data_IF_233264591971
#
_entry.id   IF_233264591971
#
_cell.length_a   1.000
_cell.length_b   1.000
_cell.length_c   1.000
_cell.angle_alpha   90.00
_cell.angle_beta   90.00
_cell.angle_gamma   90.00
#
_symmetry.space_group_name_H-M   'P 1'
#
loop_
_entity.id
_entity.type
_entity.pdbx_description
1 polymer ?
2 non-polymer ?
3 non-polymer ?
4 non-polymer ?
5 non-polymer ?
6 water ?
#
# COMPACT_ATOMS: atom_id res chain seq x y z
N UNK A 4 -21.17 -7.74 -13.68
CA UNK A 4 -20.51 -7.39 -14.98
C UNK A 4 -20.80 -5.96 -15.36
N UNK A 5 -21.06 -5.73 -16.65
CA UNK A 5 -21.36 -4.40 -17.18
C UNK A 5 -20.09 -3.54 -17.18
N UNK A 6 -19.63 -3.20 -15.97
CA UNK A 6 -18.42 -2.40 -15.79
C UNK A 6 -17.24 -3.08 -16.47
N UNK A 7 -17.26 -4.40 -16.50
CA UNK A 7 -16.20 -5.19 -17.12
C UNK A 7 -16.17 -4.98 -18.62
N UNK A 8 -17.33 -4.97 -19.25
CA UNK A 8 -17.40 -4.79 -20.70
C UNK A 8 -16.85 -3.41 -21.07
N UNK A 9 -17.17 -2.40 -20.27
CA UNK A 9 -16.69 -1.05 -20.54
C UNK A 9 -15.18 -0.98 -20.40
N UNK A 10 -14.65 -1.58 -19.33
CA UNK A 10 -13.21 -1.55 -19.08
C UNK A 10 -12.42 -2.31 -20.14
N UNK A 11 -12.85 -3.52 -20.46
CA UNK A 11 -12.14 -4.33 -21.43
C UNK A 11 -12.15 -3.77 -22.85
N UNK A 12 -13.18 -3.01 -23.19
CA UNK A 12 -13.31 -2.43 -24.53
C UNK A 12 -12.62 -1.08 -24.68
N UNK A 13 -12.24 -0.47 -23.57
CA UNK A 13 -11.60 0.84 -23.60
C UNK A 13 -10.15 0.79 -24.04
N UNK A 14 -9.71 1.85 -24.71
CA UNK A 14 -8.32 1.95 -25.13
C UNK A 14 -7.60 2.46 -23.89
N UNK A 15 -6.51 1.81 -23.52
CA UNK A 15 -5.76 2.20 -22.33
C UNK A 15 -4.81 3.36 -22.64
N UNK A 16 -5.05 4.53 -22.05
CA UNK A 16 -4.21 5.71 -22.27
C UNK A 16 -2.77 5.44 -21.84
N UNK A 17 -1.83 6.22 -22.38
CA UNK A 17 -0.42 6.07 -22.04
C UNK A 17 -0.14 6.48 -20.60
N UNK A 18 0.99 6.03 -20.07
CA UNK A 18 1.37 6.38 -18.71
C UNK A 18 1.54 7.89 -18.62
N UNK A 19 2.08 8.49 -19.68
CA UNK A 19 2.28 9.93 -19.71
C UNK A 19 0.96 10.67 -19.55
N UNK A 20 -0.02 10.27 -20.35
CA UNK A 20 -1.34 10.89 -20.29
C UNK A 20 -1.97 10.71 -18.92
N UNK A 21 -1.82 9.54 -18.34
CA UNK A 21 -2.40 9.24 -17.03
C UNK A 21 -1.64 9.84 -15.84
N UNK A 22 -0.44 10.35 -16.09
CA UNK A 22 0.39 10.97 -15.06
C UNK A 22 0.77 10.03 -13.92
N UNK A 23 0.70 8.73 -14.14
CA UNK A 23 1.02 7.78 -13.09
C UNK A 23 2.51 7.65 -12.73
N UNK A 24 3.38 8.30 -13.49
CA UNK A 24 4.80 8.23 -13.19
C UNK A 24 5.18 9.32 -12.18
N UNK A 25 4.27 10.25 -11.94
CA UNK A 25 4.53 11.36 -11.01
C UNK A 25 4.32 10.98 -9.55
N UNK A 26 5.31 11.25 -8.70
CA UNK A 26 5.18 10.97 -7.28
C UNK A 26 4.05 11.79 -6.67
N UNK A 27 3.77 12.96 -7.26
CA UNK A 27 2.73 13.84 -6.75
C UNK A 27 1.32 13.53 -7.26
N UNK A 28 1.18 12.39 -7.91
CA UNK A 28 -0.09 11.93 -8.48
C UNK A 28 -1.28 12.03 -7.52
N UNK A 29 -2.43 12.43 -8.06
CA UNK A 29 -3.66 12.55 -7.29
C UNK A 29 -4.77 11.74 -7.97
N UNK A 30 -5.48 10.92 -7.20
CA UNK A 30 -6.56 10.11 -7.75
C UNK A 30 -7.93 10.76 -7.56
N UNK A 31 -7.98 11.84 -6.79
CA UNK A 31 -9.24 12.50 -6.48
C UNK A 31 -10.15 12.87 -7.64
N UNK A 32 -9.57 13.27 -8.76
CA UNK A 32 -10.38 13.66 -9.92
C UNK A 32 -10.65 12.51 -10.89
N UNK A 33 -10.30 11.30 -10.49
CA UNK A 33 -10.52 10.14 -11.36
C UNK A 33 -11.73 9.29 -10.98
N UNK A 34 -12.41 8.76 -12.00
CA UNK A 34 -13.56 7.89 -11.78
C UNK A 34 -12.99 6.51 -11.51
N UNK A 35 -13.83 5.58 -11.05
CA UNK A 35 -13.37 4.23 -10.78
C UNK A 35 -12.82 3.60 -12.06
N UNK A 36 -13.49 3.85 -13.17
CA UNK A 36 -13.04 3.32 -14.45
C UNK A 36 -11.65 3.83 -14.80
N UNK A 37 -11.40 5.10 -14.54
CA UNK A 37 -10.10 5.68 -14.84
C UNK A 37 -9.00 5.06 -13.96
N UNK A 38 -9.32 4.75 -12.71
CA UNK A 38 -8.31 4.13 -11.85
C UNK A 38 -8.01 2.72 -12.35
N UNK A 39 -9.03 2.06 -12.91
CA UNK A 39 -8.84 0.72 -13.45
C UNK A 39 -7.95 0.79 -14.68
N UNK A 40 -8.15 1.81 -15.52
CA UNK A 40 -7.33 1.97 -16.70
C UNK A 40 -5.89 2.25 -16.28
N UNK A 41 -5.73 3.08 -15.26
CA UNK A 41 -4.40 3.40 -14.75
C UNK A 41 -3.71 2.11 -14.30
N UNK A 42 -4.48 1.23 -13.67
CA UNK A 42 -3.93 -0.03 -13.18
C UNK A 42 -3.48 -0.94 -14.31
N UNK A 43 -4.26 -1.01 -15.38
CA UNK A 43 -3.88 -1.84 -16.53
C UNK A 43 -2.57 -1.30 -17.09
N UNK A 44 -2.46 0.03 -17.17
CA UNK A 44 -1.26 0.66 -17.70
C UNK A 44 -0.04 0.35 -16.85
N UNK A 45 -0.24 0.22 -15.53
CA UNK A 45 0.87 -0.11 -14.63
C UNK A 45 1.42 -1.49 -14.97
N UNK A 46 0.51 -2.47 -15.12
CA UNK A 46 0.93 -3.83 -15.45
C UNK A 46 1.64 -3.86 -16.80
N UNK A 47 1.07 -3.13 -17.75
CA UNK A 47 1.61 -3.08 -19.10
C UNK A 47 3.00 -2.48 -19.20
N UNK A 48 3.19 -1.31 -18.59
CA UNK A 48 4.48 -0.64 -18.65
C UNK A 48 5.54 -1.22 -17.73
N UNK A 49 5.17 -2.19 -16.90
CA UNK A 49 6.13 -2.84 -16.03
C UNK A 49 6.53 -4.16 -16.67
N UNK A 50 6.13 -4.32 -17.93
CA UNK A 50 6.46 -5.51 -18.70
C UNK A 50 5.96 -6.79 -18.03
N UNK A 51 4.69 -6.77 -17.61
CA UNK A 51 4.11 -7.92 -16.92
C UNK A 51 3.05 -8.67 -17.73
N UNK A 52 2.36 -7.95 -18.61
CA UNK A 52 1.29 -8.56 -19.40
C UNK A 52 1.72 -9.65 -20.39
N UNK A 53 2.50 -9.28 -21.40
CA UNK A 53 2.95 -10.26 -22.39
C UNK A 53 3.97 -11.20 -21.75
N UNK A 54 4.78 -10.66 -20.85
CA UNK A 54 5.80 -11.42 -20.15
C UNK A 54 5.21 -12.70 -19.55
N UNK A 55 4.08 -12.56 -18.86
CA UNK A 55 3.45 -13.70 -18.23
C UNK A 55 2.13 -14.13 -18.87
N UNK A 56 2.03 -13.86 -20.17
CA UNK A 56 0.86 -14.21 -20.98
C UNK A 56 -0.50 -13.90 -20.36
N UNK A 57 -0.67 -12.71 -19.83
CA UNK A 57 -1.94 -12.33 -19.23
C UNK A 57 -2.96 -11.95 -20.30
N UNK A 58 -4.13 -12.57 -20.25
CA UNK A 58 -5.19 -12.26 -21.21
C UNK A 58 -5.83 -10.96 -20.76
N UNK A 59 -6.10 -10.07 -21.70
CA UNK A 59 -6.68 -8.76 -21.37
C UNK A 59 -7.95 -8.87 -20.52
N UNK A 60 -8.87 -9.72 -20.94
CA UNK A 60 -10.13 -9.89 -20.23
C UNK A 60 -9.93 -10.34 -18.79
N UNK A 61 -8.99 -11.26 -18.59
CA UNK A 61 -8.69 -11.77 -17.26
C UNK A 61 -8.09 -10.70 -16.36
N UNK A 62 -7.17 -9.92 -16.89
CA UNK A 62 -6.56 -8.86 -16.10
C UNK A 62 -7.64 -7.85 -15.71
N UNK A 63 -8.50 -7.49 -16.66
CA UNK A 63 -9.56 -6.54 -16.37
C UNK A 63 -10.48 -7.08 -15.28
N UNK A 64 -10.85 -8.35 -15.39
CA UNK A 64 -11.74 -8.96 -14.42
C UNK A 64 -11.09 -8.98 -13.03
N UNK A 65 -9.81 -9.31 -12.98
CA UNK A 65 -9.07 -9.37 -11.72
C UNK A 65 -9.02 -8.00 -11.05
N UNK A 66 -8.70 -6.97 -11.83
CA UNK A 66 -8.62 -5.61 -11.31
C UNK A 66 -9.97 -5.22 -10.71
N UNK A 67 -11.05 -5.52 -11.43
CA UNK A 67 -12.37 -5.16 -10.92
C UNK A 67 -12.75 -5.97 -9.68
N UNK A 68 -12.29 -7.22 -9.60
CA UNK A 68 -12.58 -8.05 -8.43
C UNK A 68 -11.85 -7.48 -7.23
N UNK A 69 -10.61 -7.03 -7.45
CA UNK A 69 -9.83 -6.46 -6.35
C UNK A 69 -10.53 -5.20 -5.86
N UNK A 70 -10.92 -4.33 -6.80
CA UNK A 70 -11.60 -3.09 -6.43
C UNK A 70 -12.87 -3.39 -5.64
N UNK A 71 -13.65 -4.36 -6.10
CA UNK A 71 -14.90 -4.70 -5.43
C UNK A 71 -14.72 -5.23 -4.02
N UNK A 72 -13.62 -5.94 -3.78
CA UNK A 72 -13.36 -6.53 -2.48
C UNK A 72 -12.96 -5.55 -1.38
N UNK A 73 -12.81 -4.28 -1.73
CA UNK A 73 -12.52 -3.28 -0.71
C UNK A 73 -13.87 -2.76 -0.24
N UNK A 74 -13.95 -2.35 1.02
CA UNK A 74 -15.20 -1.83 1.55
C UNK A 74 -15.24 -0.33 1.27
N UNK A 75 -16.05 0.06 0.29
CA UNK A 75 -16.14 1.46 -0.12
C UNK A 75 -16.48 2.44 0.98
N UNK A 76 -17.25 2.01 1.97
CA UNK A 76 -17.63 2.91 3.04
C UNK A 76 -16.60 3.07 4.16
N UNK A 77 -15.53 2.28 4.12
CA UNK A 77 -14.47 2.43 5.12
C UNK A 77 -13.76 3.68 4.61
N UNK A 78 -13.61 4.69 5.47
CA UNK A 78 -13.04 5.97 5.07
C UNK A 78 -11.68 6.04 4.39
N UNK A 79 -10.71 5.34 4.94
CA UNK A 79 -9.36 5.37 4.36
C UNK A 79 -8.93 4.07 3.68
N UNK A 80 -9.06 2.97 4.39
CA UNK A 80 -8.65 1.68 3.83
C UNK A 80 -9.66 1.10 2.85
N UNK A 81 -9.76 1.75 1.68
CA UNK A 81 -10.65 1.31 0.63
C UNK A 81 -9.85 1.21 -0.67
N UNK A 82 -10.54 0.97 -1.78
CA UNK A 82 -9.85 0.83 -3.06
C UNK A 82 -8.91 1.98 -3.42
N UNK A 83 -9.32 3.22 -3.16
CA UNK A 83 -8.46 4.34 -3.51
C UNK A 83 -7.10 4.30 -2.80
N UNK A 84 -7.07 3.80 -1.57
CA UNK A 84 -5.80 3.72 -0.86
C UNK A 84 -4.92 2.64 -1.48
N UNK A 85 -5.55 1.53 -1.87
CA UNK A 85 -4.80 0.43 -2.48
C UNK A 85 -4.27 0.91 -3.83
N UNK A 86 -5.14 1.58 -4.58
CA UNK A 86 -4.76 2.11 -5.88
C UNK A 86 -3.60 3.10 -5.76
N UNK A 87 -3.65 3.98 -4.76
CA UNK A 87 -2.57 4.95 -4.57
C UNK A 87 -1.28 4.26 -4.16
N UNK A 88 -1.38 3.19 -3.38
CA UNK A 88 -0.20 2.45 -2.95
C UNK A 88 0.46 1.84 -4.19
N UNK A 89 -0.35 1.29 -5.08
CA UNK A 89 0.17 0.70 -6.31
C UNK A 89 0.76 1.78 -7.21
N UNK A 90 0.12 2.94 -7.27
CA UNK A 90 0.62 4.02 -8.11
C UNK A 90 1.98 4.49 -7.57
N UNK A 91 2.13 4.55 -6.26
CA UNK A 91 3.42 4.95 -5.71
C UNK A 91 4.47 3.90 -6.04
N UNK A 92 4.07 2.63 -6.01
CA UNK A 92 4.99 1.55 -6.35
C UNK A 92 5.47 1.74 -7.79
N UNK A 93 4.52 2.03 -8.68
CA UNK A 93 4.85 2.25 -10.09
C UNK A 93 5.80 3.43 -10.23
N UNK A 94 5.49 4.54 -9.56
CA UNK A 94 6.35 5.72 -9.65
C UNK A 94 7.74 5.44 -9.08
N UNK A 95 7.80 4.70 -7.98
CA UNK A 95 9.08 4.38 -7.36
C UNK A 95 9.90 3.49 -8.29
N UNK A 96 9.22 2.58 -8.98
CA UNK A 96 9.90 1.67 -9.90
C UNK A 96 10.39 2.42 -11.14
N UNK A 97 9.57 3.37 -11.60
CA UNK A 97 9.90 4.16 -12.79
C UNK A 97 10.74 5.40 -12.47
N UNK A 98 10.09 6.47 -12.02
CA UNK A 98 10.79 7.71 -11.70
C UNK A 98 11.85 7.48 -10.62
N UNK A 99 11.55 6.58 -9.69
CA UNK A 99 12.48 6.29 -8.59
C UNK A 99 13.60 5.35 -9.00
N UNK A 100 13.52 4.84 -10.22
CA UNK A 100 14.52 3.94 -10.78
C UNK A 100 14.83 2.69 -9.96
N UNK A 101 13.79 2.11 -9.36
CA UNK A 101 13.99 0.89 -8.58
C UNK A 101 13.78 -0.35 -9.47
N UNK A 102 13.04 -0.19 -10.55
CA UNK A 102 12.75 -1.31 -11.45
C UNK A 102 13.95 -2.16 -11.84
N UNK A 103 15.02 -1.54 -12.32
CA UNK A 103 16.18 -2.31 -12.74
C UNK A 103 16.96 -3.01 -11.64
N UNK A 104 16.59 -2.77 -10.39
CA UNK A 104 17.26 -3.40 -9.25
C UNK A 104 16.52 -4.66 -8.82
N UNK A 105 15.36 -4.89 -9.42
CA UNK A 105 14.53 -6.04 -9.06
C UNK A 105 14.31 -7.01 -10.21
N UNK A 106 13.86 -8.22 -9.88
CA UNK A 106 13.58 -9.23 -10.90
C UNK A 106 12.15 -9.04 -11.40
N UNK A 107 11.82 -9.68 -12.52
CA UNK A 107 10.48 -9.58 -13.09
C UNK A 107 9.44 -10.10 -12.09
N UNK A 108 9.77 -11.21 -11.41
CA UNK A 108 8.85 -11.80 -10.45
C UNK A 108 8.64 -10.89 -9.24
N UNK A 109 9.70 -10.25 -8.79
CA UNK A 109 9.59 -9.34 -7.65
C UNK A 109 8.69 -8.17 -8.01
N UNK A 110 8.81 -7.67 -9.24
CA UNK A 110 7.98 -6.56 -9.69
C UNK A 110 6.52 -7.00 -9.79
N UNK A 111 6.30 -8.17 -10.38
CA UNK A 111 4.96 -8.72 -10.53
C UNK A 111 4.32 -8.86 -9.14
N UNK A 112 5.08 -9.44 -8.21
CA UNK A 112 4.59 -9.66 -6.86
C UNK A 112 4.29 -8.34 -6.13
N UNK A 113 5.18 -7.36 -6.28
CA UNK A 113 4.99 -6.08 -5.61
C UNK A 113 3.75 -5.33 -6.08
N UNK A 114 3.49 -5.35 -7.39
CA UNK A 114 2.32 -4.65 -7.89
C UNK A 114 1.04 -5.33 -7.42
N UNK A 115 1.02 -6.66 -7.50
CA UNK A 115 -0.16 -7.41 -7.05
C UNK A 115 -0.35 -7.18 -5.55
N UNK A 116 0.73 -7.25 -4.79
CA UNK A 116 0.66 -7.05 -3.34
C UNK A 116 0.18 -5.63 -3.01
N UNK A 117 0.72 -4.62 -3.70
CA UNK A 117 0.29 -3.25 -3.43
C UNK A 117 -1.22 -3.11 -3.63
N UNK A 118 -1.73 -3.66 -4.73
CA UNK A 118 -3.16 -3.57 -5.02
C UNK A 118 -4.02 -4.39 -4.07
N UNK A 119 -3.46 -5.48 -3.55
CA UNK A 119 -4.21 -6.38 -2.68
C UNK A 119 -3.92 -6.31 -1.18
N UNK A 120 -2.95 -5.50 -0.77
CA UNK A 120 -2.56 -5.48 0.63
C UNK A 120 -3.56 -5.12 1.71
N UNK A 121 -4.68 -4.50 1.36
CA UNK A 121 -5.69 -4.15 2.36
C UNK A 121 -7.07 -4.72 2.04
N UNK A 122 -7.12 -5.73 1.18
CA UNK A 122 -8.38 -6.35 0.80
C UNK A 122 -9.32 -6.67 1.95
N UNK A 123 -10.57 -6.23 1.81
CA UNK A 123 -11.61 -6.45 2.80
C UNK A 123 -11.29 -5.89 4.20
N UNK A 124 -10.56 -4.78 4.23
CA UNK A 124 -10.21 -4.15 5.49
C UNK A 124 -11.50 -3.69 6.18
N UNK A 125 -11.69 -4.06 7.45
CA UNK A 125 -12.88 -3.70 8.25
C UNK A 125 -12.94 -2.29 8.81
N UNK A 126 -11.85 -1.53 8.64
CA UNK A 126 -11.85 -0.17 9.16
C UNK A 126 -11.48 -0.06 10.62
N UNK A 127 -10.94 -1.15 11.17
CA UNK A 127 -10.51 -1.17 12.57
C UNK A 127 -9.14 -1.86 12.60
N UNK A 128 -8.35 -1.56 13.62
CA UNK A 128 -6.98 -2.09 13.74
C UNK A 128 -6.84 -3.52 14.24
N UNK A 129 -5.62 -4.04 14.15
CA UNK A 129 -5.33 -5.38 14.63
C UNK A 129 -5.62 -5.44 16.13
N UNK A 130 -5.22 -4.39 16.85
CA UNK A 130 -5.45 -4.33 18.29
C UNK A 130 -6.95 -4.41 18.62
N UNK A 131 -7.76 -3.73 17.83
CA UNK A 131 -9.21 -3.74 18.05
C UNK A 131 -9.78 -5.15 17.83
N UNK A 132 -9.32 -5.82 16.78
CA UNK A 132 -9.78 -7.16 16.46
C UNK A 132 -9.40 -8.13 17.57
N UNK A 133 -8.22 -7.93 18.13
CA UNK A 133 -7.75 -8.78 19.22
C UNK A 133 -8.59 -8.52 20.46
N UNK A 134 -8.85 -7.25 20.75
CA UNK A 134 -9.62 -6.90 21.94
C UNK A 134 -11.10 -7.24 21.88
N UNK A 135 -11.63 -7.44 20.67
CA UNK A 135 -13.04 -7.77 20.53
C UNK A 135 -13.22 -9.26 20.22
N UNK A 136 -12.17 -10.02 20.45
CA UNK A 136 -12.17 -11.47 20.25
C UNK A 136 -12.53 -11.94 18.84
N UNK A 137 -12.03 -11.23 17.83
CA UNK A 137 -12.30 -11.60 16.45
C UNK A 137 -11.82 -13.02 16.18
N UNK A 138 -12.57 -13.76 15.36
CA UNK A 138 -12.18 -15.13 15.02
C UNK A 138 -10.89 -15.08 14.21
N UNK A 139 -10.70 -13.97 13.52
CA UNK A 139 -9.51 -13.76 12.69
C UNK A 139 -8.28 -13.74 13.59
N UNK A 140 -8.39 -13.04 14.71
CA UNK A 140 -7.28 -12.92 15.65
C UNK A 140 -6.94 -14.29 16.23
N UNK A 141 -7.95 -15.08 16.52
CA UNK A 141 -7.74 -16.41 17.08
C UNK A 141 -7.04 -17.33 16.08
N UNK A 142 -7.49 -17.32 14.83
CA UNK A 142 -6.86 -18.18 13.83
C UNK A 142 -5.40 -17.82 13.56
N UNK A 143 -5.07 -16.54 13.64
CA UNK A 143 -3.70 -16.15 13.38
C UNK A 143 -2.84 -15.79 14.59
N UNK A 144 -3.26 -16.28 15.74
CA UNK A 144 -2.54 -16.08 17.00
C UNK A 144 -2.17 -14.62 17.28
N UNK A 145 -3.10 -13.71 17.00
CA UNK A 145 -2.90 -12.27 17.22
C UNK A 145 -1.71 -11.66 16.47
N UNK A 146 -1.15 -12.39 15.51
CA UNK A 146 -0.01 -11.90 14.75
C UNK A 146 -0.40 -11.42 13.37
N UNK A 147 -0.17 -10.13 13.09
CA UNK A 147 -0.52 -9.54 11.79
C UNK A 147 -1.86 -10.08 11.32
N UNK A 148 -2.84 -9.99 12.21
CA UNK A 148 -4.19 -10.48 11.96
C UNK A 148 -4.80 -10.03 10.63
N UNK A 149 -4.91 -8.72 10.46
CA UNK A 149 -5.49 -8.16 9.25
C UNK A 149 -4.71 -8.55 8.00
N UNK A 150 -3.38 -8.45 8.08
CA UNK A 150 -2.54 -8.78 6.94
C UNK A 150 -2.66 -10.23 6.49
N UNK A 151 -2.84 -11.15 7.43
CA UNK A 151 -3.03 -12.54 7.03
C UNK A 151 -4.37 -12.64 6.30
N UNK A 152 -5.35 -11.87 6.75
CA UNK A 152 -6.65 -11.89 6.11
C UNK A 152 -6.56 -11.27 4.70
N UNK A 153 -5.80 -10.19 4.58
CA UNK A 153 -5.65 -9.56 3.27
C UNK A 153 -5.00 -10.54 2.31
N UNK A 154 -4.02 -11.30 2.79
CA UNK A 154 -3.34 -12.28 1.95
C UNK A 154 -4.32 -13.40 1.55
N UNK A 155 -5.15 -13.81 2.51
CA UNK A 155 -6.13 -14.85 2.26
C UNK A 155 -7.06 -14.40 1.13
N UNK A 156 -7.51 -13.16 1.21
CA UNK A 156 -8.39 -12.59 0.19
C UNK A 156 -7.66 -12.46 -1.14
N UNK A 157 -6.37 -12.13 -1.09
CA UNK A 157 -5.56 -11.98 -2.29
C UNK A 157 -5.53 -13.31 -3.05
N UNK A 158 -5.26 -14.38 -2.33
CA UNK A 158 -5.21 -15.71 -2.93
C UNK A 158 -6.57 -16.09 -3.50
N UNK A 159 -7.61 -15.84 -2.72
CA UNK A 159 -8.97 -16.15 -3.14
C UNK A 159 -9.30 -15.56 -4.51
N UNK A 160 -8.94 -14.29 -4.71
CA UNK A 160 -9.22 -13.64 -5.98
C UNK A 160 -8.31 -14.18 -7.09
N UNK A 161 -7.04 -14.41 -6.78
CA UNK A 161 -6.12 -14.95 -7.76
C UNK A 161 -6.56 -16.32 -8.27
N UNK A 162 -7.28 -17.06 -7.43
CA UNK A 162 -7.77 -18.39 -7.80
C UNK A 162 -9.18 -18.42 -8.34
N UNK A 163 -9.88 -17.30 -8.26
CA UNK A 163 -11.25 -17.25 -8.74
C UNK A 163 -11.31 -17.40 -10.26
N UNK A 164 -12.25 -18.20 -10.76
CA UNK A 164 -12.36 -18.41 -12.20
C UNK A 164 -12.49 -17.11 -12.99
N UNK A 165 -11.73 -17.01 -14.07
CA UNK A 165 -11.76 -15.83 -14.91
C UNK A 165 -10.87 -14.70 -14.40
N UNK A 166 -10.28 -14.89 -13.23
CA UNK A 166 -9.41 -13.88 -12.63
C UNK A 166 -7.98 -14.33 -12.40
N UNK A 167 -7.61 -15.50 -12.92
CA UNK A 167 -6.28 -16.03 -12.70
C UNK A 167 -5.14 -15.41 -13.51
N UNK A 168 -4.72 -14.21 -13.13
CA UNK A 168 -3.64 -13.52 -13.84
C UNK A 168 -2.26 -14.16 -13.69
N UNK A 169 -2.16 -15.15 -12.81
CA UNK A 169 -0.88 -15.84 -12.60
C UNK A 169 -0.92 -17.26 -13.18
N UNK A 170 -1.99 -17.59 -13.89
CA UNK A 170 -2.13 -18.92 -14.46
C UNK A 170 -1.08 -19.24 -15.53
N UNK A 171 -0.44 -18.21 -16.05
CA UNK A 171 0.57 -18.41 -17.09
C UNK A 171 1.99 -18.65 -16.58
N UNK A 172 2.20 -18.56 -15.28
CA UNK A 172 3.54 -18.78 -14.73
C UNK A 172 3.87 -20.26 -14.65
N UNK A 173 5.16 -20.57 -14.76
CA UNK A 173 5.61 -21.95 -14.65
C UNK A 173 5.43 -22.32 -13.19
N UNK A 174 5.53 -23.61 -12.89
CA UNK A 174 5.38 -24.05 -11.52
C UNK A 174 6.37 -23.36 -10.57
N UNK A 175 7.63 -23.27 -10.95
CA UNK A 175 8.64 -22.63 -10.11
C UNK A 175 8.45 -21.12 -9.99
N UNK A 176 8.08 -20.46 -11.08
CA UNK A 176 7.88 -19.02 -11.02
C UNK A 176 6.65 -18.70 -10.18
N UNK A 177 5.64 -19.55 -10.26
CA UNK A 177 4.42 -19.34 -9.48
C UNK A 177 4.75 -19.45 -7.99
N UNK A 178 5.50 -20.49 -7.63
CA UNK A 178 5.89 -20.70 -6.24
C UNK A 178 6.66 -19.49 -5.72
N UNK A 179 7.66 -19.06 -6.48
CA UNK A 179 8.46 -17.92 -6.08
C UNK A 179 7.63 -16.66 -5.91
N UNK A 180 6.74 -16.41 -6.85
CA UNK A 180 5.90 -15.21 -6.82
C UNK A 180 4.95 -15.15 -5.62
N UNK A 181 4.28 -16.27 -5.32
CA UNK A 181 3.35 -16.28 -4.18
C UNK A 181 4.07 -16.01 -2.87
N UNK A 182 5.29 -16.51 -2.74
CA UNK A 182 6.05 -16.30 -1.51
C UNK A 182 6.38 -14.82 -1.34
N UNK A 183 6.71 -14.14 -2.44
CA UNK A 183 7.03 -12.72 -2.37
C UNK A 183 5.77 -11.92 -2.06
N UNK A 184 4.65 -12.33 -2.64
CA UNK A 184 3.38 -11.63 -2.40
C UNK A 184 2.99 -11.71 -0.93
N UNK A 185 3.11 -12.90 -0.35
CA UNK A 185 2.75 -13.02 1.06
C UNK A 185 3.64 -12.15 1.93
N UNK A 186 4.95 -12.17 1.68
CA UNK A 186 5.87 -11.37 2.46
C UNK A 186 5.60 -9.88 2.28
N UNK A 187 5.27 -9.48 1.06
CA UNK A 187 4.99 -8.07 0.78
C UNK A 187 3.74 -7.59 1.50
N UNK A 188 2.70 -8.42 1.53
CA UNK A 188 1.47 -8.02 2.20
C UNK A 188 1.66 -7.98 3.71
N UNK A 189 2.33 -9.00 4.25
CA UNK A 189 2.56 -9.01 5.70
C UNK A 189 3.43 -7.82 6.10
N UNK A 190 4.31 -7.39 5.21
CA UNK A 190 5.19 -6.26 5.48
C UNK A 190 4.43 -4.98 5.77
N UNK A 191 3.19 -4.89 5.27
CA UNK A 191 2.40 -3.69 5.49
C UNK A 191 1.83 -3.56 6.90
N UNK A 192 2.13 -4.54 7.76
CA UNK A 192 1.72 -4.49 9.15
C UNK A 192 2.79 -3.57 9.74
N UNK A 193 2.41 -2.36 10.15
CA UNK A 193 3.39 -1.42 10.70
C UNK A 193 4.20 -2.02 11.85
N UNK A 194 3.64 -3.00 12.53
CA UNK A 194 4.34 -3.65 13.64
C UNK A 194 5.60 -4.33 13.13
N UNK A 195 5.51 -4.94 11.95
CA UNK A 195 6.66 -5.63 11.37
C UNK A 195 7.67 -4.62 10.81
N UNK A 196 7.19 -3.47 10.37
CA UNK A 196 8.09 -2.44 9.86
C UNK A 196 8.94 -1.93 11.02
N UNK A 197 8.30 -1.65 12.14
CA UNK A 197 9.01 -1.17 13.32
C UNK A 197 9.99 -2.22 13.84
N UNK A 198 9.59 -3.48 13.74
CA UNK A 198 10.42 -4.58 14.21
C UNK A 198 11.67 -4.86 13.34
N UNK A 199 11.54 -4.70 12.03
CA UNK A 199 12.65 -4.97 11.12
C UNK A 199 13.44 -3.78 10.59
N UNK A 200 12.89 -2.58 10.68
CA UNK A 200 13.59 -1.41 10.15
C UNK A 200 14.94 -1.13 10.79
N UNK A 201 15.10 -1.51 12.05
CA UNK A 201 16.36 -1.27 12.74
C UNK A 201 17.51 -1.90 11.98
N UNK A 202 17.31 -3.14 11.56
CA UNK A 202 18.33 -3.88 10.80
C UNK A 202 18.63 -3.18 9.48
N UNK A 203 17.58 -2.75 8.79
CA UNK A 203 17.72 -2.08 7.51
C UNK A 203 18.54 -0.78 7.65
N UNK A 204 18.15 0.04 8.63
CA UNK A 204 18.84 1.30 8.88
C UNK A 204 20.30 1.10 9.27
N UNK A 205 20.57 0.06 10.07
CA UNK A 205 21.93 -0.22 10.52
C UNK A 205 22.82 -0.65 9.38
N UNK A 206 22.29 -1.51 8.51
CA UNK A 206 23.06 -1.98 7.35
C UNK A 206 23.50 -0.79 6.50
N UNK A 207 22.57 0.13 6.27
CA UNK A 207 22.88 1.31 5.48
C UNK A 207 23.90 2.19 6.20
N UNK A 208 23.70 2.40 7.50
CA UNK A 208 24.59 3.24 8.28
C UNK A 208 26.03 2.72 8.29
N UNK A 209 26.18 1.40 8.32
CA UNK A 209 27.50 0.79 8.34
C UNK A 209 28.02 0.42 6.95
N UNK A 210 27.32 0.91 5.92
CA UNK A 210 27.70 0.64 4.54
C UNK A 210 27.84 -0.87 4.30
N UNK A 211 26.85 -1.62 4.76
CA UNK A 211 26.84 -3.07 4.60
C UNK A 211 25.66 -3.52 3.75
N UNK A 212 24.76 -2.59 3.43
CA UNK A 212 23.58 -2.94 2.66
C UNK A 212 23.95 -3.47 1.28
N UNK A 213 23.44 -4.66 0.97
CA UNK A 213 23.72 -5.31 -0.30
C UNK A 213 22.49 -6.02 -0.87
N UNK A 214 21.92 -5.43 -1.92
CA UNK A 214 20.75 -5.99 -2.58
C UNK A 214 20.97 -7.38 -3.17
N UNK A 215 22.21 -7.72 -3.47
CA UNK A 215 22.53 -9.02 -4.03
C UNK A 215 22.32 -10.12 -2.99
N UNK A 216 22.32 -9.74 -1.72
CA UNK A 216 22.10 -10.70 -0.64
C UNK A 216 20.60 -10.95 -0.56
N UNK A 217 20.17 -12.20 -0.76
CA UNK A 217 18.76 -12.61 -0.72
C UNK A 217 17.99 -12.09 0.49
N UNK A 218 18.56 -12.21 1.68
CA UNK A 218 17.89 -11.74 2.89
C UNK A 218 17.69 -10.23 2.89
N UNK A 219 18.71 -9.49 2.48
CA UNK A 219 18.63 -8.04 2.46
C UNK A 219 17.68 -7.55 1.38
N UNK A 220 17.59 -8.30 0.29
CA UNK A 220 16.67 -7.94 -0.80
C UNK A 220 15.25 -8.03 -0.25
N UNK A 221 14.98 -9.13 0.45
CA UNK A 221 13.66 -9.33 1.04
C UNK A 221 13.36 -8.21 2.04
N UNK A 222 14.36 -7.84 2.84
CA UNK A 222 14.19 -6.77 3.82
C UNK A 222 13.84 -5.48 3.09
N UNK A 223 14.54 -5.23 1.97
CA UNK A 223 14.28 -4.01 1.20
C UNK A 223 12.86 -3.99 0.64
N UNK A 224 12.41 -5.11 0.09
CA UNK A 224 11.07 -5.17 -0.47
C UNK A 224 10.02 -4.85 0.59
N UNK A 225 10.28 -5.27 1.83
CA UNK A 225 9.35 -5.02 2.93
C UNK A 225 9.29 -3.52 3.22
N UNK A 226 10.45 -2.89 3.25
CA UNK A 226 10.55 -1.46 3.51
C UNK A 226 9.91 -0.66 2.37
N UNK A 227 10.09 -1.13 1.14
CA UNK A 227 9.51 -0.47 -0.02
C UNK A 227 7.99 -0.50 0.07
N UNK A 228 7.44 -1.63 0.51
CA UNK A 228 6.01 -1.76 0.66
C UNK A 228 5.50 -0.73 1.67
N UNK A 229 6.23 -0.56 2.77
CA UNK A 229 5.81 0.41 3.79
C UNK A 229 5.88 1.82 3.22
N UNK A 230 6.95 2.11 2.47
CA UNK A 230 7.12 3.42 1.87
C UNK A 230 5.93 3.76 0.96
N UNK A 231 5.46 2.78 0.20
CA UNK A 231 4.32 3.01 -0.69
C UNK A 231 3.01 3.12 0.09
N UNK A 232 2.86 2.27 1.11
CA UNK A 232 1.67 2.25 1.95
C UNK A 232 1.45 3.61 2.65
N UNK A 233 2.55 4.24 3.06
CA UNK A 233 2.47 5.52 3.76
C UNK A 233 2.58 6.73 2.85
N UNK A 234 2.68 6.49 1.55
CA UNK A 234 2.88 7.55 0.57
C UNK A 234 2.02 8.81 0.63
N UNK A 235 0.83 8.75 1.20
CA UNK A 235 0.01 9.96 1.27
C UNK A 235 0.74 11.03 2.08
N UNK A 236 1.62 10.59 2.98
CA UNK A 236 2.36 11.50 3.84
C UNK A 236 3.42 12.29 3.06
N UNK A 237 3.62 11.95 1.80
CA UNK A 237 4.62 12.62 0.95
C UNK A 237 3.97 13.55 -0.08
N UNK A 238 2.65 13.42 -0.24
CA UNK A 238 1.92 14.20 -1.23
C UNK A 238 1.82 15.70 -0.98
N UNK A 239 1.55 16.48 -2.05
CA UNK A 239 1.43 17.93 -1.91
C UNK A 239 0.41 18.19 -0.80
N UNK A 240 0.64 19.26 -0.04
CA UNK A 240 -0.23 19.60 1.10
C UNK A 240 -1.75 19.42 0.93
N UNK A 241 -2.33 19.96 -0.15
CA UNK A 241 -3.79 19.80 -0.31
C UNK A 241 -4.22 18.34 -0.30
N UNK A 242 -3.42 17.48 -0.92
CA UNK A 242 -3.72 16.06 -0.99
C UNK A 242 -3.54 15.41 0.38
N UNK A 243 -2.43 15.71 1.04
CA UNK A 243 -2.17 15.16 2.37
C UNK A 243 -3.25 15.58 3.35
N UNK A 244 -3.68 16.84 3.27
CA UNK A 244 -4.73 17.33 4.15
C UNK A 244 -6.01 16.52 3.99
N UNK A 245 -6.42 16.33 2.75
CA UNK A 245 -7.63 15.61 2.43
C UNK A 245 -7.58 14.16 2.90
N UNK A 246 -6.44 13.50 2.65
CA UNK A 246 -6.32 12.11 3.06
C UNK A 246 -6.23 11.98 4.57
N UNK A 247 -5.58 12.95 5.23
CA UNK A 247 -5.47 12.90 6.68
C UNK A 247 -6.88 12.96 7.29
N UNK A 248 -7.80 13.63 6.61
CA UNK A 248 -9.17 13.71 7.12
C UNK A 248 -9.83 12.35 7.04
N UNK A 249 -9.51 11.60 5.98
CA UNK A 249 -10.06 10.26 5.81
C UNK A 249 -9.53 9.34 6.89
N UNK A 250 -8.23 9.45 7.17
CA UNK A 250 -7.60 8.64 8.20
C UNK A 250 -8.25 8.93 9.56
N UNK A 251 -8.44 10.21 9.86
CA UNK A 251 -9.06 10.60 11.12
C UNK A 251 -10.49 10.07 11.21
N UNK A 252 -11.22 10.14 10.11
CA UNK A 252 -12.60 9.65 10.10
C UNK A 252 -12.62 8.17 10.47
N UNK A 253 -11.72 7.41 9.88
CA UNK A 253 -11.67 5.98 10.17
C UNK A 253 -11.25 5.68 11.60
N UNK A 254 -10.20 6.35 12.08
CA UNK A 254 -9.72 6.14 13.45
C UNK A 254 -10.75 6.58 14.48
N UNK A 255 -11.42 7.70 14.24
CA UNK A 255 -12.42 8.18 15.19
C UNK A 255 -13.63 7.26 15.20
N UNK A 256 -13.89 6.59 14.08
CA UNK A 256 -15.01 5.67 14.02
C UNK A 256 -14.68 4.48 14.91
N UNK A 257 -13.43 4.02 14.87
CA UNK A 257 -13.02 2.91 15.71
C UNK A 257 -13.12 3.35 17.18
N UNK A 258 -12.71 4.60 17.44
CA UNK A 258 -12.79 5.12 18.80
C UNK A 258 -14.21 5.02 19.32
N UNK A 259 -15.19 5.32 18.46
CA UNK A 259 -16.58 5.23 18.86
C UNK A 259 -16.91 3.77 19.22
N UNK A 260 -16.40 2.85 18.40
CA UNK A 260 -16.64 1.43 18.62
C UNK A 260 -16.01 0.97 19.93
N UNK A 261 -14.84 1.53 20.25
CA UNK A 261 -14.14 1.16 21.49
C UNK A 261 -14.91 1.61 22.72
N UNK A 262 -15.48 2.82 22.67
CA UNK A 262 -16.24 3.31 23.81
C UNK A 262 -17.45 2.40 24.07
N UNK A 263 -18.12 2.00 23.00
CA UNK A 263 -19.29 1.15 23.12
C UNK A 263 -19.04 -0.32 23.39
N UNK A 264 -18.14 -0.92 22.61
CA UNK A 264 -17.85 -2.35 22.75
C UNK A 264 -16.85 -2.72 23.84
N UNK A 265 -15.93 -1.82 24.16
CA UNK A 265 -14.93 -2.09 25.18
C UNK A 265 -15.08 -1.24 26.43
N UNK A 266 -15.95 -0.24 26.36
CA UNK A 266 -16.20 0.66 27.49
C UNK A 266 -14.91 1.32 27.96
N UNK A 267 -14.12 1.80 27.00
CA UNK A 267 -12.86 2.46 27.32
C UNK A 267 -12.74 3.79 26.58
N UNK A 268 -11.93 4.69 27.13
CA UNK A 268 -11.69 5.97 26.49
C UNK A 268 -10.57 5.70 25.49
N UNK A 269 -10.81 5.98 24.20
CA UNK A 269 -9.78 5.75 23.18
C UNK A 269 -8.55 6.63 23.33
N UNK A 270 -7.44 6.18 22.77
CA UNK A 270 -6.21 6.95 22.80
C UNK A 270 -6.49 8.16 21.93
N UNK A 271 -5.64 9.19 22.03
CA UNK A 271 -5.84 10.40 21.26
C UNK A 271 -6.05 10.13 19.77
N UNK A 272 -5.27 9.23 19.21
CA UNK A 272 -5.36 8.93 17.79
C UNK A 272 -6.76 8.49 17.35
N UNK A 273 -7.50 7.87 18.26
CA UNK A 273 -8.84 7.42 17.92
C UNK A 273 -9.92 8.17 18.70
N UNK A 274 -9.54 9.30 19.31
CA UNK A 274 -10.48 10.09 20.09
C UNK A 274 -10.92 11.39 19.43
N UNK A 275 -12.11 11.34 18.83
CA UNK A 275 -12.73 12.46 18.15
C UNK A 275 -12.81 13.69 19.04
N UNK A 276 -13.06 13.47 20.32
CA UNK A 276 -13.17 14.56 21.28
C UNK A 276 -11.88 15.35 21.46
N UNK A 277 -10.75 14.75 21.09
CA UNK A 277 -9.45 15.40 21.21
C UNK A 277 -8.79 15.55 19.85
N UNK A 278 -9.61 15.79 18.83
CA UNK A 278 -9.09 15.95 17.48
C UNK A 278 -8.10 17.12 17.38
N UNK A 279 -8.09 17.98 18.40
CA UNK A 279 -7.17 19.11 18.41
C UNK A 279 -5.72 18.63 18.47
N UNK A 280 -5.54 17.34 18.78
CA UNK A 280 -4.22 16.74 18.88
C UNK A 280 -3.65 16.30 17.53
N UNK A 281 -4.46 16.36 16.48
CA UNK A 281 -4.00 15.93 15.17
C UNK A 281 -2.68 16.51 14.65
N UNK A 282 -2.54 17.85 14.65
CA UNK A 282 -1.28 18.42 14.16
C UNK A 282 -0.04 17.90 14.88
N UNK A 283 -0.08 17.89 16.20
CA UNK A 283 1.07 17.41 16.97
C UNK A 283 1.29 15.91 16.78
N UNK A 284 0.21 15.13 16.65
CA UNK A 284 0.38 13.69 16.43
C UNK A 284 1.01 13.45 15.06
N UNK A 285 0.58 14.23 14.07
CA UNK A 285 1.12 14.09 12.72
C UNK A 285 2.61 14.36 12.67
N UNK A 286 3.05 15.41 13.36
CA UNK A 286 4.47 15.74 13.38
C UNK A 286 5.25 14.60 14.03
N UNK A 287 4.72 14.07 15.12
CA UNK A 287 5.37 12.97 15.80
C UNK A 287 5.44 11.72 14.94
N UNK A 288 4.36 11.46 14.20
CA UNK A 288 4.29 10.31 13.30
C UNK A 288 5.31 10.46 12.19
N UNK A 289 5.43 11.66 11.65
CA UNK A 289 6.38 11.90 10.57
C UNK A 289 7.81 11.69 11.08
N UNK A 290 8.10 12.21 12.27
CA UNK A 290 9.43 12.06 12.84
C UNK A 290 9.81 10.64 13.20
N UNK A 291 8.93 9.96 13.94
CA UNK A 291 9.20 8.60 14.41
C UNK A 291 9.04 7.46 13.41
N UNK A 292 8.14 7.60 12.45
CA UNK A 292 7.89 6.53 11.49
C UNK A 292 8.24 6.80 10.03
N UNK A 293 7.98 8.00 9.57
CA UNK A 293 8.19 8.33 8.16
C UNK A 293 9.54 8.81 7.65
N UNK A 294 10.08 9.87 8.24
CA UNK A 294 11.34 10.42 7.75
C UNK A 294 12.50 9.45 7.56
N UNK A 295 12.75 8.59 8.54
CA UNK A 295 13.86 7.64 8.42
C UNK A 295 13.69 6.70 7.24
N UNK A 296 12.45 6.29 6.99
CA UNK A 296 12.19 5.37 5.89
C UNK A 296 12.45 6.01 4.54
N UNK A 297 11.93 7.22 4.33
CA UNK A 297 12.15 7.88 3.05
C UNK A 297 13.60 8.33 2.89
N UNK A 298 14.29 8.53 4.01
CA UNK A 298 15.69 8.90 3.94
C UNK A 298 16.47 7.67 3.49
N UNK A 299 16.13 6.51 4.05
CA UNK A 299 16.80 5.26 3.70
C UNK A 299 16.53 4.88 2.25
N UNK A 300 15.29 5.06 1.81
CA UNK A 300 14.91 4.73 0.43
C UNK A 300 15.69 5.59 -0.55
N UNK A 301 15.87 6.86 -0.22
CA UNK A 301 16.59 7.78 -1.09
C UNK A 301 18.07 7.39 -1.15
N UNK A 302 18.57 6.84 -0.05
CA UNK A 302 19.96 6.41 0.00
C UNK A 302 20.16 5.25 -0.98
N UNK A 303 19.17 4.37 -1.06
CA UNK A 303 19.22 3.23 -1.97
C UNK A 303 19.06 3.70 -3.41
N UNK A 304 18.19 4.69 -3.61
CA UNK A 304 17.94 5.24 -4.94
C UNK A 304 17.64 6.73 -4.83
N UNK A 305 18.63 7.54 -5.15
CA UNK A 305 18.51 8.99 -5.07
C UNK A 305 17.29 9.54 -5.78
N UNK A 306 16.86 8.87 -6.84
CA UNK A 306 15.71 9.33 -7.61
C UNK A 306 14.40 9.26 -6.84
N UNK A 307 14.43 8.68 -5.64
CA UNK A 307 13.24 8.59 -4.81
C UNK A 307 13.17 9.80 -3.87
N UNK A 308 14.10 10.73 -4.03
CA UNK A 308 14.14 11.93 -3.21
C UNK A 308 12.80 12.66 -3.08
N UNK A 309 12.05 12.79 -4.18
CA UNK A 309 10.76 13.48 -4.12
C UNK A 309 9.86 13.01 -2.98
N UNK A 310 9.93 11.73 -2.63
CA UNK A 310 9.11 11.19 -1.54
C UNK A 310 9.56 11.80 -0.22
N UNK A 311 10.88 11.84 0.00
CA UNK A 311 11.43 12.41 1.22
C UNK A 311 11.13 13.90 1.27
N UNK A 312 11.34 14.58 0.15
CA UNK A 312 11.11 16.01 0.06
C UNK A 312 9.66 16.35 0.38
N UNK A 313 8.73 15.59 -0.19
CA UNK A 313 7.32 15.84 0.07
C UNK A 313 6.97 15.61 1.52
N UNK A 314 7.60 14.61 2.13
CA UNK A 314 7.34 14.30 3.54
C UNK A 314 7.82 15.46 4.41
N UNK A 315 9.00 15.99 4.10
CA UNK A 315 9.55 17.10 4.86
C UNK A 315 8.66 18.32 4.79
N UNK A 316 8.10 18.59 3.61
CA UNK A 316 7.23 19.74 3.44
C UNK A 316 5.96 19.60 4.26
N UNK A 317 5.44 18.37 4.36
CA UNK A 317 4.24 18.16 5.14
C UNK A 317 4.54 18.30 6.64
N UNK A 318 5.75 17.92 7.04
CA UNK A 318 6.10 18.07 8.44
C UNK A 318 6.05 19.55 8.79
N UNK A 319 6.54 20.39 7.87
CA UNK A 319 6.55 21.83 8.10
C UNK A 319 5.13 22.36 8.19
N UNK A 320 4.25 21.85 7.34
CA UNK A 320 2.86 22.28 7.33
C UNK A 320 2.15 21.91 8.63
N UNK A 321 2.32 20.66 9.06
CA UNK A 321 1.68 20.22 10.30
C UNK A 321 2.27 20.92 11.52
N UNK A 322 3.57 21.15 11.52
CA UNK A 322 4.21 21.82 12.65
C UNK A 322 3.73 23.26 12.78
N UNK A 323 3.52 23.93 11.66
CA UNK A 323 3.05 25.32 11.69
C UNK A 323 1.67 25.38 12.34
N UNK A 324 0.87 24.34 12.17
CA UNK A 324 -0.46 24.32 12.77
C UNK A 324 -0.38 23.92 14.24
N UNK A 325 0.59 23.07 14.57
CA UNK A 325 0.76 22.60 15.94
C UNK A 325 1.36 23.60 16.92
N UNK A 326 2.28 24.44 16.44
CA UNK A 326 2.93 25.41 17.32
C UNK A 326 2.12 26.69 17.54
#
# INVERSE_FOLDING_TARGET
>A
EEETRELQSLAAAVVPSAQTLKITDFSFSDFELSDLETALCTIRMFTDLNLVQNFQMKHEVLCRWILSVKKNYRKNVAYHNWRHAFNTAQCMFAALKAGKIQNKLTDLEILALLIAALSHDLDHPGVSNQFLINTNSELALMYNDESVLEHHHFDQCLMILNSPGNQILSGLSIEEYKTTLKIIKQAILATDLALYIKRRGEFFELIRKNQFNLEDPHEKELFLAMLMTACDLSAITKPWPIQQRIAELVATEFFDQGDRERKELNIEPTDLMNREKKNKIPSMQVGFIDAICLQLYEALTHVSEDCFPLLDGCRKNRQKWQALAE
#
